data_IF_457007976248
#
_entry.id   IF_457007976248
#
_cell.length_a   1.000
_cell.length_b   1.000
_cell.length_c   1.000
_cell.angle_alpha   90.00
_cell.angle_beta   90.00
_cell.angle_gamma   90.00
#
_symmetry.space_group_name_H-M   'P 1'
#
loop_
_entity.id
_entity.type
_entity.pdbx_description
1 polymer ?
#
# COMPACT_ATOMS: atom_id res chain seq x y z
N UNK A 1 -33.79 2.80 -16.75
CA UNK A 1 -33.11 1.92 -15.87
C UNK A 1 -31.37 1.69 -15.89
N UNK A 2 -30.40 2.77 -16.02
CA UNK A 2 -29.14 2.80 -15.82
C UNK A 2 -28.39 3.47 -14.81
N UNK A 3 -28.69 3.03 -13.65
CA UNK A 3 -28.09 3.20 -11.88
C UNK A 3 -26.57 3.54 -12.30
N UNK A 4 -26.20 4.46 -11.77
CA UNK A 4 -25.14 5.20 -11.69
C UNK A 4 -23.80 4.80 -11.66
N UNK A 5 -22.96 4.49 -12.55
CA UNK A 5 -21.80 4.42 -12.54
C UNK A 5 -20.82 5.48 -11.53
N UNK A 6 -20.81 4.49 -10.31
CA UNK A 6 -19.70 5.20 -9.51
C UNK A 6 -18.68 5.83 -9.93
N UNK A 7 -18.62 7.01 -9.69
CA UNK A 7 -17.58 7.97 -10.13
C UNK A 7 -15.91 8.08 -9.54
N UNK A 8 -15.55 6.84 -9.20
CA UNK A 8 -14.10 6.85 -8.46
C UNK A 8 -12.93 6.99 -8.94
N UNK A 9 -12.70 8.41 -8.98
CA UNK A 9 -11.49 8.90 -9.59
C UNK A 9 -10.42 8.72 -8.74
N UNK A 10 -9.57 8.14 -9.12
CA UNK A 10 -8.22 7.58 -8.09
C UNK A 10 -7.92 6.15 -8.64
N UNK A 11 -7.46 5.60 -9.92
CA UNK A 11 -7.36 4.06 -9.88
C UNK A 11 -5.82 4.32 -9.01
N UNK A 12 -6.07 3.02 -7.66
CA UNK A 12 -5.24 2.50 -6.93
C UNK A 12 -4.00 2.00 -8.07
N UNK A 13 -2.27 2.53 -7.36
CA UNK A 13 -1.85 1.97 -8.44
C UNK A 13 -1.35 0.59 -7.77
N UNK A 14 -1.64 -0.42 -8.36
CA UNK A 14 -1.06 -2.08 -7.74
C UNK A 14 0.57 -2.06 -7.82
N UNK A 15 1.05 -2.35 -6.70
CA UNK A 15 2.39 -2.32 -6.52
C UNK A 15 2.76 -4.05 -6.65
N UNK A 16 1.52 -5.01 -5.74
CA UNK A 16 1.80 -6.52 -5.93
C UNK A 16 0.61 -7.30 -6.86
N UNK A 17 0.62 -7.72 -7.76
CA UNK A 17 -0.95 -8.61 -8.56
C UNK A 17 -0.81 -9.84 -7.84
N UNK A 18 0.21 -10.85 -7.73
CA UNK A 18 -0.08 -11.73 -6.84
C UNK A 18 -0.86 -11.61 -5.52
N UNK A 19 -0.92 -10.68 -4.79
CA UNK A 19 -2.01 -10.37 -3.63
C UNK A 19 -2.55 -8.88 -3.79
N UNK A 20 -3.11 -8.83 -5.30
CA UNK A 20 -3.90 -7.63 -5.19
C UNK A 20 -3.13 -6.49 -4.30
N UNK A 21 -1.81 -6.15 -3.71
CA UNK A 21 -1.81 -5.13 -3.04
C UNK A 21 -1.32 -3.57 -3.74
N UNK A 22 -2.22 -2.70 -2.77
CA UNK A 22 -1.88 -1.52 -3.39
C UNK A 22 -1.05 -0.85 -3.06
N UNK A 23 -0.64 0.87 -3.51
CA UNK A 23 0.21 1.74 -3.29
C UNK A 23 -0.51 2.26 -1.56
N UNK A 24 -1.64 2.51 -1.86
CA UNK A 24 -3.15 3.34 -0.69
C UNK A 24 -2.73 1.90 0.33
N UNK A 25 -2.79 0.57 0.22
CA UNK A 25 -2.69 0.01 1.52
C UNK A 25 -1.16 -0.20 1.84
N UNK A 26 0.00 0.25 1.36
CA UNK A 26 1.12 0.40 1.47
C UNK A 26 0.97 1.43 2.38
N UNK A 27 0.76 2.56 2.05
CA UNK A 27 0.77 4.37 2.89
C UNK A 27 -0.39 3.69 4.17
N UNK A 28 -1.20 2.99 4.54
CA UNK A 28 -2.23 2.72 5.47
C UNK A 28 -1.24 2.21 6.41
N UNK A 29 -0.63 1.23 5.67
CA UNK A 29 0.40 0.17 6.70
C UNK A 29 1.46 1.10 6.88
N UNK A 30 2.03 2.21 6.15
CA UNK A 30 2.85 2.84 7.32
C UNK A 30 2.87 4.10 7.86
N UNK A 31 1.76 4.46 7.66
CA UNK A 31 1.13 4.92 8.88
C UNK A 31 0.73 4.24 10.31
N UNK A 32 0.18 2.70 9.79
CA UNK A 32 -0.41 2.40 11.27
C UNK A 32 1.30 1.55 11.71
N UNK A 33 2.01 1.59 11.01
CA UNK A 33 3.52 0.46 11.68
C UNK A 33 4.88 1.17 11.15
N UNK A 34 4.33 2.10 10.35
CA UNK A 34 5.93 2.76 10.46
C UNK A 34 6.16 2.27 8.94
N UNK A 35 7.68 1.95 8.87
CA UNK A 35 8.74 1.48 7.92
C UNK A 35 9.15 -0.34 7.96
N UNK A 36 8.16 -0.89 8.42
CA UNK A 36 8.85 -2.23 8.63
C UNK A 36 8.17 -2.93 7.94
N UNK A 37 9.05 -3.28 7.13
CA UNK A 37 9.08 -4.51 5.64
C UNK A 37 8.56 -5.69 5.94
N UNK A 38 9.23 -6.55 7.19
CA UNK A 38 8.50 -7.56 7.76
C UNK A 38 7.17 -7.58 8.30
N UNK A 39 7.30 -6.65 8.78
CA UNK A 39 5.82 -6.71 9.41
C UNK A 39 4.51 -6.31 8.23
N UNK A 40 5.13 -5.43 7.28
CA UNK A 40 4.11 -5.51 5.76
C UNK A 40 3.99 -6.49 4.62
N UNK A 41 4.93 -7.11 4.99
CA UNK A 41 5.19 -8.61 4.11
C UNK A 41 4.20 -9.54 4.46
N UNK A 42 4.18 -9.58 5.79
CA UNK A 42 3.53 -10.78 6.96
C UNK A 42 1.75 -10.65 6.26
N UNK A 43 1.48 -8.79 6.89
CA UNK A 43 0.06 -8.45 6.76
C UNK A 43 -0.67 -8.60 5.35
N UNK A 44 0.44 -7.66 4.12
CA UNK A 44 -0.51 -7.48 2.69
C UNK A 44 0.15 -8.13 1.50
N UNK A 45 0.94 -9.62 2.64
CA UNK A 45 1.90 -10.35 0.94
C UNK A 45 2.31 -10.14 0.60
N UNK A 46 2.38 -8.53 0.51
CA UNK A 46 3.49 -8.02 -0.95
C UNK A 46 4.99 -8.90 -0.93
N UNK A 47 5.30 -9.32 -1.94
CA UNK A 47 6.98 -10.26 -1.92
C UNK A 47 7.03 -11.42 -1.69
N UNK A 48 5.88 -12.26 -1.29
CA UNK A 48 5.61 -13.67 -0.95
C UNK A 48 5.71 -14.79 -1.65
N UNK A 49 5.38 -14.08 -2.84
CA UNK A 49 5.03 -15.20 -3.79
C UNK A 49 6.11 -15.06 -5.14
N UNK A 50 5.50 -14.71 -6.28
CA UNK A 50 6.76 -14.54 -7.41
C UNK A 50 8.05 -13.17 -6.88
N UNK A 51 7.91 -12.66 -6.26
CA UNK A 51 8.99 -11.32 -5.64
C UNK A 51 8.85 -10.27 -6.43
N UNK A 52 8.86 -10.50 -7.52
CA UNK A 52 9.29 -9.38 -8.57
C UNK A 52 8.70 -8.32 -7.97
N UNK A 53 7.23 -7.69 -7.32
CA UNK A 53 7.34 -6.58 -6.56
C UNK A 53 8.12 -5.61 -5.24
N UNK A 54 8.89 -7.04 -4.72
CA UNK A 54 9.79 -6.97 -3.33
C UNK A 54 10.64 -5.69 -3.31
N UNK A 55 11.22 -4.94 -4.62
CA UNK A 55 11.97 -3.81 -4.77
C UNK A 55 11.21 -2.28 -4.87
N UNK A 56 10.34 -2.71 -5.41
CA UNK A 56 8.89 -1.32 -5.80
C UNK A 56 9.07 -1.18 -4.92
N UNK A 57 8.03 -2.61 -3.73
CA UNK A 57 7.44 -2.45 -2.47
C UNK A 57 7.95 -1.57 -1.45
N UNK A 58 9.40 -2.28 -1.33
CA UNK A 58 10.21 -1.87 -0.21
C UNK A 58 10.69 -0.49 -0.63
N UNK A 59 10.84 0.44 -1.52
CA UNK A 59 11.27 1.98 -1.72
C UNK A 59 10.00 2.68 -1.69
N UNK A 60 8.46 2.04 -2.22
CA UNK A 60 7.62 2.90 -1.48
C UNK A 60 7.23 3.01 -0.39
N UNK A 61 7.13 1.93 0.33
CA UNK A 61 7.17 1.92 2.05
C UNK A 61 8.34 3.17 2.69
N UNK A 62 9.70 2.88 1.93
CA UNK A 62 10.77 3.82 2.41
C UNK A 62 10.54 4.96 1.82
N UNK A 63 10.15 5.39 0.79
CA UNK A 63 9.52 6.94 0.21
C UNK A 63 8.41 7.61 1.23
N UNK A 64 7.13 6.40 1.31
CA UNK A 64 6.31 7.20 1.94
C UNK A 64 6.67 7.28 3.34
N UNK A 65 7.44 6.68 4.09
CA UNK A 65 8.44 6.98 5.57
C UNK A 65 9.17 8.67 5.34
N UNK A 66 9.47 8.66 4.64
CA UNK A 66 10.11 10.18 4.91
C UNK A 66 8.98 10.77 4.28
N UNK A 67 7.68 10.56 4.01
CA UNK A 67 6.34 11.94 3.41
C UNK A 67 5.34 11.75 4.52
N UNK A 68 5.09 10.67 5.26
CA UNK A 68 4.43 10.64 6.27
C UNK A 68 4.73 11.27 7.64
N UNK A 69 4.49 12.05 8.01
CA UNK A 69 5.03 12.86 9.00
C UNK A 69 3.61 12.04 10.56
N UNK A 70 4.09 11.39 11.42
CA UNK A 70 2.95 10.46 12.04
C UNK A 70 1.76 11.03 12.95
N UNK A 71 1.13 12.32 12.02
CA UNK A 71 0.08 12.93 12.99
C UNK A 71 -1.32 12.60 12.66
N UNK A 72 -1.62 11.42 11.51
CA UNK A 72 -3.37 11.22 11.35
C UNK A 72 -3.85 10.37 12.34
N UNK A 73 -3.37 10.29 13.59
CA UNK A 73 -4.49 9.59 14.40
C UNK A 73 -5.55 10.59 14.51
N UNK A 74 -6.72 10.37 13.96
CA UNK A 74 -7.82 11.03 14.45
C UNK A 74 -9.17 10.35 14.05
N UNK A 75 -9.10 9.56 15.16
CA UNK A 75 -10.49 9.36 15.93
C UNK A 75 -10.58 8.43 16.54
#
# INVERSE_FOLDING_TARGET
>A
MFGIIDSKEGQPMYVCICHAVTEEQIKDFARAHGCNWRKMSRELKAGTDCGTCAIKAKRALKNLCTQVKPADASN
#
